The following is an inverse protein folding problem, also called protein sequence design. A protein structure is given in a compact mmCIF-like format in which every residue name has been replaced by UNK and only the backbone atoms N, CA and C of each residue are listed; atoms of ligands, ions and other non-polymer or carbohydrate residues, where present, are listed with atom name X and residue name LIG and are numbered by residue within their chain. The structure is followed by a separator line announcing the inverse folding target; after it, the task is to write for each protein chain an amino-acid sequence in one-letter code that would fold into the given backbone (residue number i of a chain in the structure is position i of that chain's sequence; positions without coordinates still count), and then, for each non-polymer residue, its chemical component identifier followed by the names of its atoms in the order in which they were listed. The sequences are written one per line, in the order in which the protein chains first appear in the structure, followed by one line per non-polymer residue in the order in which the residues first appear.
data_IF_041043770216
#
_entry.id   IF_041043770216
#
_cell.length_a   1.000
_cell.length_b   1.000
_cell.length_c   1.000
_cell.angle_alpha   90.00
_cell.angle_beta   90.00
_cell.angle_gamma   90.00
#
_symmetry.space_group_name_H-M   'P 1'
#
loop_
_entity.id
_entity.type
_entity.pdbx_description
1 polymer ?
#
# COMPACT_ATOMS: atom_id res chain seq x y z
N UNK A 1 -39.41 -21.52 -25.11
CA UNK A 1 -38.39 -21.80 -24.95
C UNK A 1 -36.72 -21.88 -24.29
N UNK A 2 -36.85 -20.73 -24.98
CA UNK A 2 -35.50 -19.99 -25.19
C UNK A 2 -34.98 -18.86 -24.01
N UNK A 3 -36.11 -18.60 -23.46
CA UNK A 3 -35.86 -17.92 -22.13
C UNK A 3 -35.77 -18.17 -20.93
N UNK A 4 -35.57 -19.63 -20.14
CA UNK A 4 -35.19 -20.04 -19.31
C UNK A 4 -34.04 -20.30 -19.06
N UNK A 5 -32.96 -20.52 -20.26
CA UNK A 5 -31.85 -20.72 -20.31
C UNK A 5 -31.25 -19.35 -19.81
N UNK A 6 -31.74 -18.04 -20.44
CA UNK A 6 -31.08 -16.54 -19.86
C UNK A 6 -31.38 -16.11 -18.43
N UNK A 7 -33.08 -16.51 -18.14
CA UNK A 7 -33.09 -16.27 -16.52
C UNK A 7 -32.24 -17.00 -15.73
N UNK A 8 -31.64 -18.25 -16.07
CA UNK A 8 -31.19 -18.95 -15.11
C UNK A 8 -29.53 -18.11 -15.36
N UNK A 9 -29.13 -17.99 -16.31
CA UNK A 9 -27.62 -17.69 -16.53
C UNK A 9 -27.67 -15.68 -15.42
N UNK A 10 -28.86 -15.61 -15.85
CA UNK A 10 -29.19 -13.72 -14.63
C UNK A 10 -28.96 -14.24 -13.54
N UNK A 11 -29.75 -15.05 -13.08
CA UNK A 11 -29.96 -15.53 -11.71
C UNK A 11 -28.53 -16.09 -10.41
N UNK A 12 -27.53 -16.80 -12.29
CA UNK A 12 -26.71 -17.08 -11.53
C UNK A 12 -25.63 -16.33 -11.39
N UNK A 13 -25.60 -15.00 -12.48
CA UNK A 13 -24.49 -14.31 -11.88
C UNK A 13 -25.14 -13.42 -10.97
N UNK A 14 -26.26 -13.03 -10.70
CA UNK A 14 -26.32 -11.93 -9.77
C UNK A 14 -25.98 -13.24 -8.36
N UNK A 15 -26.21 -14.52 -8.29
CA UNK A 15 -25.59 -14.88 -6.54
C UNK A 15 -24.12 -15.21 -6.89
N UNK A 16 -23.38 -15.10 -7.67
CA UNK A 16 -22.15 -15.65 -8.05
C UNK A 16 -21.63 -13.66 -7.64
N UNK A 17 -22.38 -12.82 -8.19
CA UNK A 17 -21.68 -11.38 -7.93
C UNK A 17 -22.05 -11.17 -6.63
N UNK A 18 -23.00 -11.41 -5.53
CA UNK A 18 -23.45 -11.43 -4.07
C UNK A 18 -22.53 -11.49 -3.22
N UNK A 19 -21.25 -12.90 -3.61
CA UNK A 19 -20.72 -13.13 -2.81
C UNK A 19 -21.32 -14.07 -1.45
N UNK A 20 -22.27 -14.48 -1.73
CA UNK A 20 -23.01 -15.02 -0.45
C UNK A 20 -22.83 -16.28 -0.23
N UNK A 21 -22.53 -17.13 -1.72
CA UNK A 21 -22.07 -18.36 -1.86
C UNK A 21 -20.53 -18.88 -2.16
N UNK A 22 -20.31 -19.47 -0.82
CA UNK A 22 -18.97 -20.38 -0.82
C UNK A 22 -19.53 -21.18 -2.59
N UNK A 23 -17.98 -20.39 -3.53
CA UNK A 23 -17.79 -21.01 -4.79
C UNK A 23 -17.33 -22.39 -4.89
N UNK A 24 -16.75 -23.53 -3.91
CA UNK A 24 -16.81 -24.74 -3.64
C UNK A 24 -18.12 -25.26 -4.08
N UNK A 25 -18.40 -24.70 -2.14
CA UNK A 25 -20.14 -25.73 -2.47
C UNK A 25 -21.08 -25.41 -3.82
N UNK A 26 -20.96 -24.30 -4.36
CA UNK A 26 -21.54 -23.93 -5.42
C UNK A 26 -20.66 -24.75 -6.86
N UNK A 27 -20.04 -24.48 -7.49
CA UNK A 27 -19.86 -25.86 -8.19
C UNK A 27 -19.48 -27.45 -8.15
N UNK A 28 -19.53 -27.66 -6.44
CA UNK A 28 -20.07 -29.35 -5.89
C UNK A 28 -21.47 -29.31 -6.20
N UNK A 29 -22.93 -28.83 -6.07
CA UNK A 29 -23.95 -28.82 -6.41
C UNK A 29 -23.97 -28.53 -8.09
N UNK A 30 -23.33 -28.03 -8.55
CA UNK A 30 -23.38 -27.67 -10.14
C UNK A 30 -22.96 -28.99 -11.13
N UNK A 31 -22.21 -30.04 -10.41
CA UNK A 31 -21.80 -31.35 -10.75
C UNK A 31 -22.60 -32.36 -10.56
N UNK A 32 -24.06 -31.62 -9.84
CA UNK A 32 -25.36 -32.60 -9.60
C UNK A 32 -26.19 -32.30 -10.46
N UNK A 33 -26.20 -31.25 -11.36
CA UNK A 33 -27.26 -31.07 -12.38
C UNK A 33 -27.15 -32.38 -13.06
N UNK A 34 -28.20 -32.72 -13.62
CA UNK A 34 -28.43 -33.32 -15.07
C UNK A 34 -28.33 -33.12 -16.18
N UNK A 35 -28.68 -31.80 -16.47
CA UNK A 35 -28.36 -31.40 -17.37
C UNK A 35 -27.20 -30.50 -17.88
N UNK A 36 -26.59 -31.19 -18.95
CA UNK A 36 -24.85 -30.73 -19.29
C UNK A 36 -24.79 -29.86 -20.14
N UNK A 37 -25.80 -29.46 -20.44
CA UNK A 37 -26.32 -28.03 -21.35
C UNK A 37 -25.71 -26.86 -20.08
N UNK A 38 -26.62 -26.44 -18.90
CA UNK A 38 -26.62 -26.32 -17.60
C UNK A 38 -25.59 -26.20 -17.07
N UNK A 39 -25.02 -27.59 -17.11
CA UNK A 39 -23.70 -27.90 -16.02
C UNK A 39 -22.20 -26.76 -16.90
N UNK A 40 -22.20 -26.69 -18.03
CA UNK A 40 -21.52 -26.63 -18.65
C UNK A 40 -21.46 -24.65 -18.53
N UNK A 41 -22.39 -23.87 -18.87
CA UNK A 41 -23.42 -22.56 -18.36
C UNK A 41 -22.44 -22.34 -16.96
N UNK A 42 -23.04 -23.05 -15.81
CA UNK A 42 -22.67 -22.27 -14.62
C UNK A 42 -21.01 -22.35 -14.68
N UNK A 43 -20.35 -23.71 -14.93
CA UNK A 43 -19.52 -23.95 -14.73
C UNK A 43 -18.42 -23.25 -15.37
N UNK A 44 -19.02 -22.41 -16.56
CA UNK A 44 -17.87 -20.81 -17.40
C UNK A 44 -18.00 -19.85 -16.68
N UNK A 45 -19.44 -19.45 -16.23
CA UNK A 45 -19.55 -18.35 -15.78
C UNK A 45 -18.78 -18.53 -14.06
N UNK A 46 -19.02 -19.63 -13.63
CA UNK A 46 -17.76 -19.68 -12.56
C UNK A 46 -16.28 -18.97 -12.82
N UNK A 47 -15.99 -20.03 -13.38
CA UNK A 47 -14.59 -19.39 -14.24
C UNK A 47 -14.26 -18.47 -14.51
N UNK A 48 -15.16 -17.35 -15.45
CA UNK A 48 -15.44 -15.99 -15.69
C UNK A 48 -14.97 -15.29 -14.47
N UNK A 49 -16.43 -15.04 -13.63
CA UNK A 49 -16.25 -14.60 -12.04
C UNK A 49 -14.53 -14.72 -11.44
N UNK A 50 -14.18 -16.08 -11.69
CA UNK A 50 -13.20 -16.28 -10.74
C UNK A 50 -12.13 -15.29 -11.16
N UNK A 51 -11.80 -15.41 -12.99
CA UNK A 51 -10.86 -14.62 -13.11
C UNK A 51 -11.06 -13.36 -13.59
N UNK A 52 -12.31 -12.68 -13.08
CA UNK A 52 -12.63 -11.67 -13.52
C UNK A 52 -12.55 -10.63 -11.79
N UNK A 53 -12.67 -11.40 -10.47
CA UNK A 53 -12.03 -11.68 -9.78
C UNK A 53 -10.32 -11.17 -9.37
N UNK A 54 -10.20 -12.44 -9.70
CA UNK A 54 -8.73 -12.02 -9.88
C UNK A 54 -7.85 -10.85 -10.88
N UNK A 55 -8.33 -10.61 -11.48
CA UNK A 55 -8.05 -9.29 -12.32
C UNK A 55 -8.40 -7.73 -11.44
N UNK A 56 -9.43 -7.80 -10.74
CA UNK A 56 -9.21 -6.76 -10.04
C UNK A 56 -8.92 -6.84 -8.72
N UNK A 57 -8.65 -8.08 -8.19
CA UNK A 57 -7.96 -8.01 -6.73
C UNK A 57 -6.37 -7.50 -7.46
N UNK A 58 -5.94 -7.52 -8.45
CA UNK A 58 -4.72 -7.75 -8.60
C UNK A 58 -4.16 -6.24 -8.79
N UNK A 59 -5.67 -5.33 -9.57
CA UNK A 59 -5.88 -3.85 -9.91
C UNK A 59 -5.40 -3.35 -8.95
N UNK A 60 -6.76 -3.55 -7.98
CA UNK A 60 -6.46 -2.82 -6.84
C UNK A 60 -5.22 -2.80 -6.11
N UNK A 61 -4.77 -4.19 -5.61
CA UNK A 61 -3.31 -4.30 -5.20
C UNK A 61 -2.21 -3.46 -5.31
N UNK A 62 -2.30 -3.46 -7.06
CA UNK A 62 -1.51 -2.50 -7.63
C UNK A 62 -1.61 -0.95 -7.04
N UNK A 63 -3.19 -0.46 -6.93
CA UNK A 63 -3.34 1.04 -7.03
C UNK A 63 -2.69 1.20 -5.09
N UNK A 64 -3.61 0.22 -4.19
CA UNK A 64 -3.06 0.18 -2.91
C UNK A 64 -1.08 0.26 -2.63
N UNK A 65 -0.60 -0.48 -3.30
CA UNK A 65 0.72 -0.43 -3.32
C UNK A 65 1.35 0.81 -4.12
N UNK A 66 0.55 1.43 -5.02
CA UNK A 66 1.26 2.44 -5.43
C UNK A 66 1.16 3.90 -4.40
N UNK A 67 -0.13 3.69 -3.55
CA UNK A 67 -0.87 4.84 -2.76
C UNK A 67 0.10 4.97 -1.88
N UNK A 68 0.18 3.30 -1.37
CA UNK A 68 1.27 3.45 0.52
C UNK A 68 2.72 3.58 -0.03
N UNK A 69 3.33 3.14 -1.19
CA UNK A 69 4.48 3.73 -2.12
C UNK A 69 4.87 5.26 -2.02
N UNK A 70 4.03 5.68 -2.65
CA UNK A 70 3.60 7.42 -2.12
C UNK A 70 3.84 7.76 -0.94
N UNK A 71 3.12 7.49 -0.09
CA UNK A 71 2.59 7.86 0.99
C UNK A 71 4.08 7.94 2.04
N UNK A 72 4.74 6.32 1.91
CA UNK A 72 6.22 6.29 2.19
C UNK A 72 7.03 6.87 1.69
N UNK A 73 7.13 7.21 0.74
CA UNK A 73 7.97 7.73 -0.10
C UNK A 73 8.58 9.35 0.12
N UNK A 74 7.16 10.03 0.50
CA UNK A 74 7.08 11.19 0.66
C UNK A 74 7.44 11.58 2.34
N UNK A 75 7.28 10.16 2.97
CA UNK A 75 7.22 10.75 4.52
C UNK A 75 9.22 10.73 5.06
N UNK A 76 9.51 9.79 4.06
CA UNK A 76 10.99 9.01 3.90
C UNK A 76 11.59 10.62 3.44
N UNK A 77 11.35 11.16 1.99
CA UNK A 77 11.66 12.33 1.48
C UNK A 77 11.41 13.12 2.57
N UNK A 78 10.23 13.96 3.30
CA UNK A 78 10.32 15.16 4.47
C UNK A 78 11.48 14.76 5.60
N UNK A 79 11.47 13.69 6.11
CA UNK A 79 12.28 13.26 7.07
C UNK A 79 14.14 13.46 6.42
N UNK A 80 14.46 13.09 5.14
CA UNK A 80 15.66 12.95 4.98
C UNK A 80 15.64 14.63 4.48
N UNK A 81 14.71 15.33 4.08
CA UNK A 81 15.05 16.64 3.81
C UNK A 81 15.23 17.68 5.33
N UNK A 82 14.70 17.51 5.93
CA UNK A 82 14.79 17.58 7.91
C UNK A 82 15.91 17.20 8.33
N UNK A 83 17.08 16.26 8.09
CA UNK A 83 17.76 15.91 8.18
C UNK A 83 18.85 16.67 7.85
N UNK A 84 19.14 16.95 6.03
CA UNK A 84 19.43 18.09 5.40
C UNK A 84 19.33 19.16 5.52
N UNK A 85 18.82 19.63 6.58
CA UNK A 85 18.40 21.41 6.83
C UNK A 85 19.31 21.30 8.21
N UNK A 86 18.88 20.52 9.08
CA UNK A 86 20.03 20.47 10.19
C UNK A 86 21.49 20.12 10.04
N UNK A 87 21.75 19.90 8.75
CA UNK A 87 23.45 19.87 8.28
C UNK A 87 23.40 21.19 7.91
N UNK A 88 22.99 21.47 7.41
CA UNK A 88 23.19 22.44 6.11
C UNK A 88 23.54 23.95 7.07
N UNK A 89 22.27 23.95 8.07
CA UNK A 89 22.56 25.33 9.27
C UNK A 89 23.67 25.31 10.07
N UNK A 90 24.20 24.01 10.38
CA UNK A 90 25.60 23.36 11.31
C UNK A 90 27.13 23.60 10.44
N UNK A 91 26.69 23.41 9.02
CA UNK A 91 27.81 24.30 7.85
C UNK A 91 28.25 25.48 8.06
N UNK A 92 26.81 26.20 7.56
CA UNK A 92 26.42 27.52 7.24
C UNK A 92 27.34 28.35 8.77
N UNK A 93 26.98 27.40 9.59
CA UNK A 93 27.83 27.85 11.49
C UNK A 93 29.07 27.90 11.62
N UNK A 94 29.58 26.67 11.34
CA UNK A 94 30.65 25.84 11.82
C UNK A 94 31.55 25.94 10.61
N UNK A 95 31.28 25.85 9.86
CA UNK A 95 31.89 25.31 8.24
C UNK A 95 31.84 23.79 8.08
N UNK A 96 32.60 22.91 8.88
CA UNK A 96 32.78 21.55 9.02
C UNK A 96 31.96 21.06 10.17
N UNK A 97 31.27 20.10 9.25
CA UNK A 97 30.29 19.18 10.33
C UNK A 97 30.98 17.77 10.13
N UNK A 98 31.55 17.13 11.03
CA UNK A 98 32.36 15.89 11.11
C UNK A 98 31.29 14.95 10.73
N UNK A 99 31.66 13.89 9.72
CA UNK A 99 31.10 12.79 9.39
C UNK A 99 30.30 11.64 10.19
N UNK A 100 30.67 11.75 11.40
CA UNK A 100 29.84 11.02 12.60
C UNK A 100 29.01 11.56 13.17
N UNK A 101 28.73 13.41 13.33
CA UNK A 101 27.97 14.07 13.36
C UNK A 101 26.35 13.74 12.36
N UNK A 102 26.84 13.79 11.22
CA UNK A 102 25.69 13.61 9.73
C UNK A 102 24.99 12.40 10.05
N UNK A 103 26.17 10.97 10.50
CA UNK A 103 25.46 9.94 10.39
C UNK A 103 24.51 9.99 11.92
N UNK A 104 24.67 10.47 12.70
CA UNK A 104 23.99 10.69 14.17
C UNK A 104 22.83 11.35 13.27
N UNK A 105 22.62 12.50 13.08
CA UNK A 105 21.76 12.93 12.44
C UNK A 105 20.62 12.29 11.63
N UNK A 106 21.12 11.68 10.51
CA UNK A 106 20.97 10.83 9.59
C UNK A 106 20.01 9.33 10.22
N UNK A 107 20.10 8.99 11.37
CA UNK A 107 19.45 8.43 12.03
C UNK A 107 18.11 8.36 13.13
N UNK A 108 18.31 9.72 12.41
CA UNK A 108 16.89 10.22 13.50
C UNK A 108 15.93 10.21 12.68
N UNK A 109 14.70 10.17 12.81
CA UNK A 109 13.31 9.57 11.99
C UNK A 109 12.32 10.26 12.74
N UNK A 110 12.22 10.90 13.89
CA UNK A 110 11.33 11.70 14.26
C UNK A 110 11.22 13.03 13.82
N UNK A 111 10.38 13.55 13.68
CA UNK A 111 10.25 14.52 12.71
C UNK A 111 9.88 16.01 13.78
N UNK A 112 9.36 15.40 14.72
CA UNK A 112 9.70 16.10 16.41
C UNK A 112 10.84 16.82 16.85
N UNK A 113 11.68 15.40 17.05
CA UNK A 113 13.30 15.90 17.34
C UNK A 113 14.01 17.03 16.05
N UNK A 114 13.79 16.07 15.06
CA UNK A 114 14.62 16.76 14.06
C UNK A 114 14.09 18.14 13.68
N UNK A 115 12.43 18.84 14.23
CA UNK A 115 12.74 20.07 14.07
C UNK A 115 12.90 20.85 15.62
N UNK A 116 13.24 20.18 16.53
CA UNK A 116 13.80 20.38 17.73
C UNK A 116 15.37 20.73 17.54
N UNK A 117 15.81 19.61 17.24
CA UNK A 117 17.53 19.58 16.85
C UNK A 117 17.83 21.16 15.36
N UNK A 118 16.91 21.29 14.68
CA UNK A 118 17.00 22.38 13.82
C UNK A 118 17.17 23.88 14.69
N UNK A 119 16.10 23.63 15.33
CA UNK A 119 16.58 25.64 16.20
C UNK A 119 17.32 25.17 17.29
N UNK A 120 18.07 24.02 17.67
CA UNK A 120 19.05 23.64 18.73
C UNK A 120 20.32 24.26 17.56
N UNK A 121 20.63 23.76 16.47
CA UNK A 121 21.65 24.16 15.18
C UNK A 121 21.69 25.52 15.03
N UNK A 122 20.84 26.26 15.38
CA UNK A 122 20.54 27.79 15.14
C UNK A 122 21.25 28.31 16.33
N UNK A 123 20.89 27.99 17.52
CA UNK A 123 21.45 28.54 18.42
C UNK A 123 22.01 28.69 19.33
N UNK A 124 22.69 27.45 19.09
CA UNK A 124 23.81 26.36 19.95
C UNK A 124 25.22 27.23 19.85
N UNK A 125 26.06 27.51 21.18
CA UNK A 125 27.42 28.16 20.72
C UNK A 125 28.59 27.28 19.87
N UNK A 126 28.44 26.06 19.68
CA UNK A 126 29.56 25.04 19.22
C UNK A 126 29.24 23.81 18.74
N UNK A 127 29.78 22.96 18.10
CA UNK A 127 29.51 22.17 17.48
C UNK A 127 29.34 20.93 18.79
N UNK A 128 30.36 20.81 19.82
CA UNK A 128 30.32 19.97 20.70
C UNK A 128 28.94 20.29 21.44
N UNK A 129 28.30 21.24 22.04
CA UNK A 129 27.33 21.54 22.43
C UNK A 129 26.32 20.94 22.10
N UNK A 130 26.13 21.09 20.93
CA UNK A 130 24.50 20.53 19.84
C UNK A 130 25.07 19.08 19.86
N UNK A 131 26.32 18.57 20.12
CA UNK A 131 26.19 16.98 19.42
C UNK A 131 26.16 16.55 20.79
N UNK A 132 26.33 17.06 22.21
CA UNK A 132 26.31 16.33 23.49
C UNK A 132 24.49 16.68 24.02
N UNK A 133 23.51 17.33 22.59
CA UNK A 133 22.02 16.89 23.24
C UNK A 133 21.46 15.98 22.20
N UNK A 134 22.16 15.54 21.39
CA UNK A 134 21.78 14.09 20.48
C UNK A 134 21.26 12.76 21.18
#
# INVERSE_FOLDING_TARGET
MTEAPAIFETILRYILASGEIDKEAFLDRVKTVQDAKLQDKAMTLAQQFHHEGHQEGRQEGRQEGRQEGRQEGRQEGQIQAKQADVVDVLEIRFERVPEGLREEIGKITDPLRLKDLHKRAVICASLEEFAGGL
#
